data_IF_999870219065
#
_entry.id   IF_999870219065
#
_cell.length_a   1.000
_cell.length_b   1.000
_cell.length_c   1.000
_cell.angle_alpha   90.00
_cell.angle_beta   90.00
_cell.angle_gamma   90.00
#
_symmetry.space_group_name_H-M   'P 1'
#
loop_
_entity.id
_entity.type
_entity.pdbx_description
1 polymer ?
#
# COMPACT_ATOMS: atom_id res chain seq x y z
N UNK A 1 -3.19 22.15 9.99
CA UNK A 1 -4.55 22.54 10.09
C UNK A 1 -5.18 21.29 9.37
N UNK A 2 -4.75 20.23 8.49
CA UNK A 2 -5.23 20.05 7.86
C UNK A 2 -6.35 18.68 8.75
N UNK A 3 -6.06 18.12 9.44
CA UNK A 3 -6.98 17.27 9.67
C UNK A 3 -7.72 17.86 10.86
N UNK A 4 -7.78 18.72 11.56
CA UNK A 4 -8.79 20.11 12.28
C UNK A 4 -9.82 20.25 10.99
N UNK A 5 -9.62 20.53 9.87
CA UNK A 5 -10.17 20.65 8.46
C UNK A 5 -11.30 19.89 8.89
N UNK A 6 -11.22 18.71 8.37
CA UNK A 6 -11.71 16.94 8.03
C UNK A 6 -12.21 16.09 9.46
N UNK A 7 -11.98 17.12 10.36
CA UNK A 7 -12.79 16.73 12.09
C UNK A 7 -11.85 15.25 12.43
N UNK A 8 -10.68 15.25 11.83
CA UNK A 8 -9.71 14.93 12.55
C UNK A 8 -8.75 15.62 13.92
N UNK A 9 -7.77 14.63 14.35
CA UNK A 9 -6.78 15.57 15.37
C UNK A 9 -5.46 14.74 15.31
N UNK A 10 -4.55 15.72 15.70
CA UNK A 10 -3.12 15.33 15.42
C UNK A 10 -3.29 14.64 16.47
N UNK A 11 -2.54 13.14 16.59
CA UNK A 11 -2.17 12.44 17.74
C UNK A 11 -0.83 12.93 18.55
N UNK A 12 -0.22 12.08 19.31
CA UNK A 12 1.29 12.43 19.53
C UNK A 12 2.31 11.24 18.95
N UNK A 13 3.33 12.08 18.88
CA UNK A 13 4.59 10.76 18.36
C UNK A 13 3.90 9.38 18.40
N UNK A 14 4.06 8.61 17.70
CA UNK A 14 3.62 7.14 17.59
C UNK A 14 2.62 6.40 17.87
N UNK A 15 1.50 7.24 18.17
CA UNK A 15 -0.15 6.87 19.22
C UNK A 15 -0.31 6.07 18.30
N UNK A 16 -0.30 5.95 16.63
CA UNK A 16 -0.60 4.66 15.89
C UNK A 16 0.55 3.92 14.55
N UNK A 17 1.58 4.19 15.25
CA UNK A 17 2.64 3.74 14.64
C UNK A 17 2.91 1.88 14.71
N UNK A 18 2.18 1.61 16.11
CA UNK A 18 2.31 -0.20 16.31
C UNK A 18 1.22 -0.64 15.37
N UNK A 19 0.06 -0.18 14.61
CA UNK A 19 -0.81 -0.33 14.06
C UNK A 19 -0.49 -0.38 12.65
N UNK A 20 1.05 -0.03 12.10
CA UNK A 20 1.47 -0.20 10.67
C UNK A 20 2.98 -0.83 10.34
N UNK A 21 2.72 -1.87 9.72
CA UNK A 21 4.00 -2.64 9.21
C UNK A 21 4.38 -2.21 8.21
N UNK A 22 6.13 -1.72 8.57
CA UNK A 22 6.69 -1.25 6.95
C UNK A 22 6.90 -2.30 5.86
N UNK A 23 6.66 -2.47 5.09
CA UNK A 23 6.86 -3.44 4.22
C UNK A 23 7.32 -2.92 2.64
N UNK A 24 8.35 -3.37 2.38
CA UNK A 24 9.22 -3.48 0.71
C UNK A 24 7.67 -4.05 -0.19
N UNK A 25 7.33 -2.65 -1.03
CA UNK A 25 6.66 -3.61 -2.09
C UNK A 25 7.09 -3.33 -3.42
N UNK A 26 6.66 -4.23 -4.21
CA UNK A 26 7.59 -3.98 -5.26
C UNK A 26 6.24 -4.75 -6.66
N UNK A 27 5.87 -3.68 -7.94
CA UNK A 27 5.02 -4.12 -8.53
C UNK A 27 5.52 -4.68 -9.96
N UNK A 28 5.13 -5.63 -10.88
CA UNK A 28 5.14 -6.81 -11.59
C UNK A 28 4.46 -6.37 -12.56
N UNK A 29 4.14 -6.10 -13.59
CA UNK A 29 3.13 -6.90 -14.59
C UNK A 29 3.47 -7.69 -14.60
N UNK A 30 1.86 -8.42 -14.27
CA UNK A 30 1.33 -9.75 -14.02
C UNK A 30 1.58 -10.56 -15.85
N UNK A 31 2.06 -11.72 -15.67
CA UNK A 31 1.95 -12.86 -16.57
C UNK A 31 1.87 -14.57 -17.02
N UNK A 32 0.45 -14.41 -17.43
CA UNK A 32 0.02 -15.74 -16.15
C UNK A 32 1.14 -17.22 -17.22
N UNK A 33 1.40 -16.83 -18.26
CA UNK A 33 2.68 -17.96 -18.63
C UNK A 33 3.81 -17.97 -18.07
N UNK A 34 4.05 -17.24 -16.69
CA UNK A 34 5.05 -17.44 -15.99
C UNK A 34 5.25 -17.16 -14.97
N UNK A 35 3.67 -17.39 -14.08
CA UNK A 35 3.45 -17.01 -12.99
C UNK A 35 4.47 -17.91 -12.36
N UNK A 36 4.04 -19.55 -11.84
CA UNK A 36 5.03 -20.23 -11.33
C UNK A 36 6.94 -19.98 -11.27
N UNK A 37 7.13 -19.16 -12.28
CA UNK A 37 8.67 -19.03 -12.20
C UNK A 37 8.54 -17.87 -11.41
N UNK A 38 7.76 -17.14 -11.73
CA UNK A 38 7.81 -15.78 -10.84
C UNK A 38 7.85 -15.93 -9.27
N UNK A 39 7.16 -16.79 -9.21
CA UNK A 39 6.60 -17.02 -7.62
C UNK A 39 7.47 -17.42 -7.33
N UNK A 40 8.05 -18.41 -7.70
CA UNK A 40 9.58 -19.27 -7.31
C UNK A 40 11.12 -18.25 -6.97
N UNK A 41 10.80 -17.47 -7.92
CA UNK A 41 11.91 -15.99 -7.82
C UNK A 41 11.94 -15.11 -7.18
N UNK A 42 10.71 -14.92 -6.53
CA UNK A 42 10.05 -13.81 -5.79
C UNK A 42 10.47 -14.38 -4.13
N UNK A 43 9.92 -15.74 -3.79
CA UNK A 43 10.36 -16.54 -2.92
C UNK A 43 11.59 -16.54 -2.51
N UNK A 44 12.30 -17.32 -3.29
CA UNK A 44 13.77 -17.63 -3.03
C UNK A 44 14.71 -16.45 -2.87
N UNK A 45 14.64 -14.94 -3.47
CA UNK A 45 14.92 -13.94 -3.25
C UNK A 45 14.26 -12.73 -1.83
N UNK A 46 13.62 -14.01 -0.98
CA UNK A 46 13.40 -13.30 0.70
C UNK A 46 11.99 -12.57 0.43
N UNK A 47 10.96 -12.73 -0.73
CA UNK A 47 9.70 -11.73 -0.56
C UNK A 47 8.93 -13.11 0.50
N UNK A 48 8.14 -12.23 1.10
CA UNK A 48 7.68 -12.50 2.29
C UNK A 48 5.99 -13.12 1.30
N UNK A 49 5.66 -12.47 0.71
CA UNK A 49 4.00 -12.87 -0.26
C UNK A 49 4.46 -12.52 -1.49
N UNK A 50 3.44 -13.26 -2.17
CA UNK A 50 3.13 -12.46 -3.52
C UNK A 50 1.59 -12.27 -3.86
N UNK A 51 0.82 -11.58 -4.67
CA UNK A 51 -0.39 -11.24 -4.77
C UNK A 51 -0.62 -10.90 -6.20
N UNK A 52 -1.18 -11.42 -6.55
CA UNK A 52 -2.12 -11.26 -7.95
C UNK A 52 -3.36 -9.96 -7.86
N UNK A 53 -2.98 -8.80 -7.99
CA UNK A 53 -4.35 -8.02 -7.79
C UNK A 53 -4.13 -7.10 -9.51
N UNK A 54 -5.22 -7.87 -10.23
CA UNK A 54 -5.38 -7.08 -11.30
C UNK A 54 -4.77 -7.46 -12.55
N UNK A 55 -3.74 -6.24 -13.00
CA UNK A 55 -2.59 -6.87 -14.15
C UNK A 55 -1.46 -6.82 -13.54
N UNK A 56 -1.08 -6.76 -12.22
CA UNK A 56 0.06 -6.98 -11.40
C UNK A 56 0.25 -7.88 -10.62
N UNK A 57 1.55 -8.58 -10.26
CA UNK A 57 2.19 -9.01 -9.06
C UNK A 57 2.63 -8.13 -8.23
N UNK A 58 2.28 -7.88 -7.19
CA UNK A 58 2.48 -7.41 -5.69
C UNK A 58 3.40 -8.59 -4.85
N UNK A 59 4.48 -7.74 -4.67
CA UNK A 59 5.43 -8.67 -4.04
C UNK A 59 5.46 -8.09 -3.17
N UNK A 60 5.20 -8.27 -1.70
CA UNK A 60 5.96 -8.07 -0.73
C UNK A 60 6.86 -8.79 0.36
N UNK A 61 8.09 -7.85 1.02
CA UNK A 61 8.98 -8.59 1.98
C UNK A 61 9.50 -7.43 2.97
N UNK A 62 10.34 -8.20 3.35
CA UNK A 62 11.41 -6.89 4.78
C UNK A 62 11.79 -6.03 3.95
N UNK A 63 11.90 -4.39 4.40
CA UNK A 63 12.44 -3.19 3.39
C UNK A 63 14.07 -3.12 3.63
N UNK A 64 14.73 -4.40 4.01
CA UNK A 64 16.24 -4.30 4.41
C UNK A 64 16.12 -5.36 2.97
N UNK A 65 14.71 -6.32 2.67
CA UNK A 65 15.65 -7.87 1.64
C UNK A 65 15.31 -6.79 -0.07
N UNK A 66 14.11 -5.71 0.25
CA UNK A 66 13.82 -5.32 -0.91
C UNK A 66 14.71 -5.55 -1.84
N UNK A 67 15.72 -4.68 -1.57
CA UNK A 67 17.23 -4.69 -2.94
C UNK A 67 17.42 -6.06 -4.07
N UNK A 68 17.22 -7.01 -2.69
CA UNK A 68 17.64 -8.25 -3.26
C UNK A 68 17.13 -9.07 -3.76
N UNK A 69 15.32 -8.86 -3.69
CA UNK A 69 13.62 -9.03 -4.84
C UNK A 69 14.28 -8.16 -5.97
N UNK A 70 14.15 -6.98 -5.90
CA UNK A 70 14.04 -6.54 -6.67
C UNK A 70 15.12 -7.19 -8.11
N UNK A 71 16.52 -6.97 -7.36
CA UNK A 71 17.62 -7.52 -8.35
C UNK A 71 17.28 -8.74 -9.12
N UNK A 72 16.55 -9.96 -8.44
CA UNK A 72 16.42 -11.29 -8.40
C UNK A 72 14.95 -11.40 -9.88
N UNK A 73 14.44 -10.74 -9.19
CA UNK A 73 13.39 -10.31 -10.68
C UNK A 73 13.54 -9.80 -11.77
N UNK A 74 14.56 -8.81 -11.51
CA UNK A 74 14.72 -7.72 -12.97
C UNK A 74 16.24 -9.07 -13.68
N UNK A 75 16.89 -9.89 -12.49
CA UNK A 75 17.91 -10.79 -13.12
C UNK A 75 16.89 -12.17 -14.26
N UNK A 76 15.70 -12.21 -13.75
CA UNK A 76 14.76 -13.06 -14.49
C UNK A 76 14.09 -13.03 -15.49
N UNK A 77 14.44 -11.15 -16.11
CA UNK A 77 13.48 -10.52 -17.23
C UNK A 77 12.23 -10.66 -16.65
N UNK A 78 11.94 -10.54 -16.10
CA UNK A 78 10.85 -9.08 -15.57
C UNK A 78 10.95 -8.11 -15.45
N UNK A 79 10.32 -7.06 -15.54
CA UNK A 79 10.10 -5.81 -15.46
C UNK A 79 9.31 -5.29 -14.76
N UNK A 80 10.24 -4.51 -13.42
CA UNK A 80 9.56 -4.12 -12.18
C UNK A 80 9.24 -2.85 -12.61
N UNK A 81 7.74 -2.66 -12.56
CA UNK A 81 7.23 -1.13 -12.77
C UNK A 81 7.42 0.05 -11.63
N UNK A 82 7.33 -0.70 -10.06
CA UNK A 82 7.37 0.34 -9.20
C UNK A 82 8.15 -0.58 -7.80
N UNK A 83 9.20 0.13 -7.00
CA UNK A 83 9.43 -0.50 -5.59
C UNK A 83 9.32 0.34 -4.70
N UNK A 84 8.35 0.18 -3.67
CA UNK A 84 8.26 1.11 -2.54
C UNK A 84 8.17 0.72 -1.24
N UNK A 85 8.70 1.63 -0.03
CA UNK A 85 8.58 0.91 0.84
C UNK A 85 7.14 1.99 1.93
N UNK A 86 6.13 0.83 1.81
CA UNK A 86 5.07 1.25 2.11
C UNK A 86 4.58 1.31 3.60
N UNK A 87 3.52 1.67 4.59
CA UNK A 87 3.05 1.43 5.67
C UNK A 87 1.71 0.12 5.54
N UNK A 88 1.48 -1.06 6.06
CA UNK A 88 0.67 -2.03 5.36
C UNK A 88 0.19 -1.91 7.18
N UNK A 89 -1.33 -1.94 7.45
CA UNK A 89 -1.65 -1.80 8.68
C UNK A 89 -2.19 -3.44 9.23
N UNK A 90 -2.23 -3.54 10.22
CA UNK A 90 -2.55 -4.58 11.21
C UNK A 90 -3.98 -5.35 10.90
N UNK A 91 -4.45 -4.00 10.96
CA UNK A 91 -6.08 -3.88 11.16
C UNK A 91 -6.72 -3.04 10.46
N UNK A 92 -7.45 -2.88 9.67
CA UNK A 92 -8.41 -2.19 8.88
C UNK A 92 -9.66 -1.55 9.71
N UNK A 93 -10.27 -0.51 9.45
CA UNK A 93 -11.16 0.04 10.26
C UNK A 93 -12.42 0.10 9.29
N UNK A 94 -13.29 -0.43 9.20
CA UNK A 94 -14.64 -0.04 7.81
C UNK A 94 -15.37 1.16 8.17
N UNK A 95 -15.69 1.96 7.36
CA UNK A 95 -16.64 3.13 7.08
C UNK A 95 -17.32 2.72 6.08
N UNK A 96 -18.39 2.58 6.89
CA UNK A 96 -19.80 2.82 5.78
C UNK A 96 -20.85 4.07 5.95
N UNK A 97 -20.54 5.02 6.80
CA UNK A 97 -21.06 6.12 6.61
C UNK A 97 -20.35 6.89 5.32
N UNK A 98 -20.70 7.22 4.83
CA UNK A 98 -20.71 7.91 3.01
C UNK A 98 -20.23 9.62 3.65
N UNK A 99 -20.87 10.05 4.94
CA UNK A 99 -20.19 11.70 5.04
C UNK A 99 -19.33 11.36 5.71
N UNK A 100 -18.72 10.47 6.40
CA UNK A 100 -17.63 10.19 7.39
C UNK A 100 -16.04 9.66 6.28
N UNK A 101 -16.68 8.76 5.17
CA UNK A 101 -15.89 8.36 4.31
C UNK A 101 -15.53 9.65 3.17
N UNK A 102 -16.56 11.20 2.70
CA UNK A 102 -16.22 11.96 2.11
C UNK A 102 -15.16 12.88 3.19
N UNK A 103 -15.17 13.02 4.62
CA UNK A 103 -14.29 13.20 4.97
C UNK A 103 -13.07 13.32 5.48
N UNK A 104 -12.77 11.56 5.25
CA UNK A 104 -11.29 10.97 5.11
C UNK A 104 -10.66 10.56 3.91
N UNK A 105 -11.57 10.62 2.88
CA UNK A 105 -10.80 10.55 1.48
C UNK A 105 -10.30 12.31 1.19
N UNK A 106 -11.12 13.67 1.78
CA UNK A 106 -10.61 14.73 1.44
C UNK A 106 -9.48 15.46 2.19
N UNK A 107 -9.39 14.33 3.63
CA UNK A 107 -8.25 14.52 4.65
C UNK A 107 -7.04 14.03 3.37
N UNK A 108 -7.23 12.67 3.06
CA UNK A 108 -5.74 12.08 2.29
C UNK A 108 -5.87 12.79 1.05
N UNK A 109 -6.55 13.28 0.06
CA UNK A 109 -6.52 14.05 -0.76
C UNK A 109 -5.49 15.29 -0.38
N UNK A 110 -5.83 16.55 0.87
CA UNK A 110 -5.23 17.66 1.09
C UNK A 110 -3.67 17.04 1.83
N UNK A 111 -3.50 15.87 2.35
CA UNK A 111 -2.46 15.27 2.82
C UNK A 111 -1.43 15.04 1.93
N UNK A 112 -1.94 14.61 0.52
CA UNK A 112 -0.97 13.95 -0.51
C UNK A 112 -0.61 14.95 -1.44
N UNK A 113 -1.83 16.01 -1.61
CA UNK A 113 -1.65 17.52 -2.50
C UNK A 113 -0.39 18.39 -1.55
N UNK A 114 0.48 17.97 -0.09
CA UNK A 114 0.56 18.65 0.24
C UNK A 114 2.21 18.75 0.28
N UNK A 115 3.29 19.86 -0.11
CA UNK A 115 4.47 19.92 -0.91
C UNK A 115 5.19 19.09 0.20
N UNK A 116 5.65 18.97 1.74
CA UNK A 116 6.19 18.36 2.44
C UNK A 116 5.75 17.01 2.74
N UNK A 117 4.69 16.35 2.60
CA UNK A 117 4.18 15.05 2.70
C UNK A 117 4.81 14.29 1.27
N UNK A 118 5.47 13.01 2.07
CA UNK A 118 6.34 11.92 1.11
C UNK A 118 5.36 10.79 0.89
N UNK A 119 4.69 10.49 2.14
CA UNK A 119 3.64 9.21 2.10
C UNK A 119 2.47 9.63 2.52
N UNK A 120 1.46 9.23 2.35
CA UNK A 120 0.33 9.05 3.55
C UNK A 120 -0.93 7.13 3.85
N UNK A 121 -0.73 7.50 4.93
CA UNK A 121 -0.90 5.97 5.10
C UNK A 121 -1.96 5.68 6.36
N UNK A 122 -2.84 4.89 5.67
CA UNK A 122 -4.68 5.14 6.74
C UNK A 122 -4.85 3.23 6.80
N UNK A 123 -5.89 2.88 7.96
CA UNK A 123 -6.10 1.74 8.08
C UNK A 123 -7.81 1.70 7.78
N UNK A 124 -8.48 2.68 7.06
CA UNK A 124 -9.66 2.60 6.88
C UNK A 124 -10.09 1.87 5.77
N UNK A 125 -11.22 1.01 5.54
CA UNK A 125 -11.49 0.28 4.16
C UNK A 125 -13.19 1.11 4.30
N UNK A 126 -13.31 1.05 2.75
CA UNK A 126 -14.78 1.79 2.23
C UNK A 126 -14.92 1.00 1.20
N UNK A 127 -16.47 0.33 2.00
CA UNK A 127 -17.46 -0.40 1.50
C UNK A 127 -17.46 -0.20 -0.15
N UNK A 128 -17.55 -1.11 -1.18
CA UNK A 128 -18.31 -0.89 -2.41
C UNK A 128 -19.07 0.26 -2.80
N UNK A 129 -20.12 -0.69 -1.81
CA UNK A 129 -21.44 0.46 -1.95
C UNK A 129 -21.38 1.58 -1.17
N UNK A 130 -20.55 1.89 -0.08
CA UNK A 130 -20.09 3.44 0.06
C UNK A 130 -19.50 4.43 -0.96
N UNK A 131 -18.71 3.94 -1.57
CA UNK A 131 -17.60 4.56 -2.75
C UNK A 131 -19.04 4.82 -3.62
N UNK A 132 -19.65 3.72 -4.35
CA UNK A 132 -20.80 4.29 -5.34
C UNK A 132 -21.49 5.06 -5.04
N UNK A 133 -21.65 5.69 -3.61
CA UNK A 133 -22.17 6.97 -3.14
C UNK A 133 -21.63 8.41 -3.21
N UNK A 134 -20.46 8.26 -3.51
CA UNK A 134 -19.51 9.28 -3.37
C UNK A 134 -19.37 9.71 -4.84
N UNK A 135 -19.31 8.91 -5.76
CA UNK A 135 -19.76 9.67 -7.20
C UNK A 135 -20.07 10.53 -7.69
#
# INVERSE_FOLDING_TARGET
KLFELCDGKLGATGCVAYLFTRTGMVRVPSDSSKEDHFYEVAIESGANDVASVESYWEVTCDPQVMTDVVAAITKADFVVESSEIIRVPATTVEIDDVATARKVLNLMERLDDHDDVQSVSANFSIPDEAIGQLE
#
